data_IF_032775106080
#
_entry.id   IF_032775106080
#
_cell.length_a   1.000
_cell.length_b   1.000
_cell.length_c   1.000
_cell.angle_alpha   90.00
_cell.angle_beta   90.00
_cell.angle_gamma   90.00
#
_symmetry.space_group_name_H-M   'P 1'
#
loop_
_entity.id
_entity.type
_entity.pdbx_description
1 polymer ?
#
# COMPACT_ATOMS: atom_id res chain seq x y z
N UNK A 1 16.90 9.95 -1.95
CA UNK A 1 15.27 10.29 -2.11
C UNK A 1 15.40 11.41 -1.53
N UNK A 2 14.27 12.45 -1.89
CA UNK A 2 14.73 13.27 -0.77
C UNK A 2 13.45 13.10 0.56
N UNK A 3 14.08 13.52 1.67
CA UNK A 3 12.90 12.94 2.96
C UNK A 3 11.58 13.91 2.74
N UNK A 4 10.38 12.58 2.81
CA UNK A 4 9.00 13.78 2.77
C UNK A 4 8.99 14.96 3.34
N UNK A 5 9.72 14.95 4.39
CA UNK A 5 9.41 16.18 4.88
C UNK A 5 10.08 17.07 4.71
N UNK A 6 10.63 17.62 3.60
CA UNK A 6 11.17 18.46 2.91
C UNK A 6 10.29 18.94 1.59
N UNK A 7 9.26 18.40 1.43
CA UNK A 7 7.99 18.63 0.61
C UNK A 7 7.62 19.90 0.77
N UNK A 8 7.27 20.51 -0.22
CA UNK A 8 6.44 22.22 -0.24
C UNK A 8 5.76 22.66 0.93
N UNK A 9 4.79 21.32 1.19
CA UNK A 9 3.68 21.42 1.89
C UNK A 9 3.78 20.93 3.01
N UNK A 10 4.70 20.24 3.67
CA UNK A 10 4.56 19.33 4.60
C UNK A 10 4.23 20.16 5.37
N UNK A 11 3.32 18.86 6.46
CA UNK A 11 2.12 19.63 7.36
C UNK A 11 0.92 20.00 7.22
N UNK A 12 0.75 20.54 5.55
CA UNK A 12 -0.37 21.02 5.25
C UNK A 12 -1.28 20.20 3.98
N UNK A 13 -0.63 18.85 3.84
CA UNK A 13 -1.77 18.14 2.78
C UNK A 13 -2.33 17.49 3.56
N UNK A 14 -4.14 17.97 2.95
CA UNK A 14 -5.32 17.59 3.20
C UNK A 14 -5.68 16.41 2.96
N UNK A 15 -5.05 15.62 2.00
CA UNK A 15 -5.30 14.28 1.03
C UNK A 15 -3.99 13.48 0.94
N UNK A 16 -3.94 12.24 0.95
CA UNK A 16 -2.71 11.52 0.66
C UNK A 16 -3.24 9.88 0.01
N UNK A 17 -2.57 10.12 -1.31
CA UNK A 17 -3.23 8.95 -2.22
C UNK A 17 -1.86 8.18 -2.19
N UNK A 18 -1.34 7.05 -1.77
CA UNK A 18 -0.60 6.47 -1.77
C UNK A 18 -0.93 4.89 -2.57
N UNK A 19 0.71 4.01 -3.13
CA UNK A 19 0.42 2.83 -3.33
C UNK A 19 2.03 2.01 -2.77
N UNK A 20 1.83 1.73 -1.99
CA UNK A 20 2.92 1.33 -0.99
C UNK A 20 3.56 0.47 -2.15
N UNK A 21 5.18 -0.03 -1.87
CA UNK A 21 5.35 -1.19 -2.40
C UNK A 21 5.56 -2.21 -1.47
N UNK A 22 4.70 -3.02 -1.65
CA UNK A 22 4.46 -4.31 -0.25
C UNK A 22 5.25 -5.15 -0.74
N UNK A 23 6.18 -5.86 -0.29
CA UNK A 23 7.18 -7.21 -0.18
C UNK A 23 5.78 -7.86 -0.02
N UNK A 24 6.19 -8.98 -1.21
CA UNK A 24 5.39 -9.86 -1.95
C UNK A 24 5.53 -11.07 -1.24
N UNK A 25 5.03 -12.13 -0.21
CA UNK A 25 5.81 -12.80 -0.02
C UNK A 25 4.40 -14.12 -0.54
N UNK A 26 4.69 -15.11 -1.57
CA UNK A 26 3.80 -16.26 -2.04
C UNK A 26 3.86 -17.31 -1.10
N UNK A 27 2.63 -17.98 -1.05
CA UNK A 27 2.26 -19.33 0.24
C UNK A 27 3.18 -20.42 -0.53
N UNK A 28 4.03 -19.89 -1.52
CA UNK A 28 4.71 -21.40 -1.99
C UNK A 28 6.41 -20.75 -1.42
N UNK A 29 6.89 -19.76 -0.46
CA UNK A 29 7.76 -19.49 -0.18
C UNK A 29 8.92 -18.70 -1.12
N UNK A 30 8.19 -18.93 -2.28
CA UNK A 30 8.83 -18.74 -3.52
C UNK A 30 9.34 -17.39 -3.66
N UNK A 31 9.66 -16.65 -2.88
CA UNK A 31 10.89 -15.51 -2.78
C UNK A 31 12.21 -16.00 -3.56
N UNK A 32 11.83 -17.07 -3.60
CA UNK A 32 12.89 -17.94 -4.28
C UNK A 32 12.99 -17.73 -6.00
N UNK A 33 11.38 -17.20 -6.28
CA UNK A 33 11.50 -16.51 -8.11
C UNK A 33 12.02 -15.43 -8.21
N UNK A 34 13.55 -15.38 -8.88
CA UNK A 34 14.25 -14.36 -9.45
C UNK A 34 13.69 -13.54 -10.05
N UNK A 35 12.83 -14.45 -11.21
CA UNK A 35 12.38 -13.70 -12.13
C UNK A 35 11.23 -12.75 -11.98
N UNK A 36 10.27 -12.92 -11.14
CA UNK A 36 9.18 -12.14 -10.17
C UNK A 36 10.06 -10.92 -9.78
N UNK A 37 10.77 -11.31 -9.16
CA UNK A 37 11.77 -10.29 -8.44
C UNK A 37 12.36 -9.36 -9.35
N UNK A 38 12.60 -9.31 -10.05
CA UNK A 38 13.11 -8.95 -11.51
C UNK A 38 12.05 -7.76 -11.94
N UNK A 39 10.81 -7.21 -10.85
CA UNK A 39 9.91 -6.70 -11.01
C UNK A 39 10.60 -5.12 -10.93
N UNK A 40 10.23 -4.43 -11.97
CA UNK A 40 10.65 -3.01 -11.95
C UNK A 40 10.88 -2.10 -11.04
N UNK A 41 9.65 -2.31 -9.66
CA UNK A 41 9.70 -1.70 -8.15
C UNK A 41 10.42 -2.37 -7.38
N UNK A 42 11.42 -1.98 -6.65
CA UNK A 42 11.48 -2.24 -5.66
C UNK A 42 10.86 -2.00 -4.52
N UNK A 43 10.41 -3.01 -3.60
CA UNK A 43 9.44 -3.26 -2.40
C UNK A 43 10.29 -3.16 -0.99
N UNK A 44 9.20 -2.53 0.02
CA UNK A 44 9.93 -1.90 1.13
C UNK A 44 9.35 -2.86 2.05
N UNK A 45 9.78 -3.41 2.85
CA UNK A 45 9.18 -4.01 4.15
C UNK A 45 8.41 -3.53 5.15
N UNK A 46 7.26 -3.92 5.40
CA UNK A 46 6.08 -3.14 6.25
C UNK A 46 7.11 -2.14 7.40
N UNK A 47 7.73 -2.90 8.16
CA UNK A 47 8.38 -2.07 9.12
C UNK A 47 9.05 -1.02 8.47
N UNK A 48 9.60 -0.58 7.56
CA UNK A 48 10.22 0.54 6.63
C UNK A 48 9.54 1.50 6.47
N UNK A 49 8.04 1.19 5.88
CA UNK A 49 7.10 1.59 5.24
C UNK A 49 6.16 2.49 6.81
N UNK A 50 6.53 1.79 7.89
CA UNK A 50 5.91 2.43 8.85
C UNK A 50 6.63 3.45 9.65
N UNK A 51 8.08 3.52 9.25
CA UNK A 51 9.04 4.77 9.20
C UNK A 51 9.05 5.16 8.69
N UNK A 52 8.54 5.96 7.28
CA UNK A 52 7.65 6.77 6.45
C UNK A 52 7.23 7.93 7.46
N UNK A 53 8.04 9.20 7.08
CA UNK A 53 7.22 10.29 7.81
C UNK A 53 6.03 10.71 7.44
N UNK A 54 5.45 10.14 7.46
CA UNK A 54 3.92 10.56 6.71
C UNK A 54 2.77 11.28 7.41
N UNK A 55 3.14 10.88 8.64
CA UNK A 55 2.18 11.75 9.82
C UNK A 55 2.33 13.29 10.17
N UNK A 56 3.90 13.44 9.63
CA UNK A 56 4.96 14.73 9.73
C UNK A 56 4.51 15.85 8.64
N UNK A 57 3.52 15.29 7.29
CA UNK A 57 3.10 15.80 5.89
C UNK A 57 2.00 16.59 5.99
N UNK A 58 0.89 15.65 7.23
CA UNK A 58 -0.70 15.86 6.40
C UNK A 58 -1.12 16.89 7.58
N UNK A 59 -1.67 17.69 6.87
CA UNK A 59 -2.60 18.58 8.31
C UNK A 59 -3.36 17.82 8.83
N UNK A 60 -3.87 18.63 10.08
CA UNK A 60 -4.70 17.90 11.20
C UNK A 60 -5.54 17.48 10.79
N UNK A 61 -6.41 17.64 9.72
CA UNK A 61 -7.65 17.23 9.02
C UNK A 61 -7.19 16.70 7.73
N UNK A 62 -6.60 14.85 7.48
CA UNK A 62 -6.56 14.55 6.11
C UNK A 62 -7.03 13.24 6.01
N UNK A 63 -7.37 13.20 4.40
CA UNK A 63 -7.60 11.82 4.23
C UNK A 63 -6.53 11.06 3.51
N UNK A 64 -6.39 9.49 3.83
CA UNK A 64 -5.60 9.04 3.49
C UNK A 64 -6.46 8.18 2.63
N UNK A 65 -5.76 7.53 1.22
CA UNK A 65 -6.33 6.46 -0.04
C UNK A 65 -4.92 5.88 0.25
N UNK A 66 -5.06 4.50 0.18
CA UNK A 66 -4.30 3.30 0.30
C UNK A 66 -4.98 2.17 -1.03
N UNK A 67 -3.62 1.69 -2.17
CA UNK A 67 -4.07 0.58 -2.62
C UNK A 67 -3.51 -0.07 -2.01
N UNK A 68 -4.19 -1.43 -1.85
CA UNK A 68 -4.39 -2.46 -1.21
C UNK A 68 -4.65 -3.45 -1.97
N UNK A 69 -3.89 -5.20 -1.83
CA UNK A 69 -4.56 -6.25 -2.02
C UNK A 69 -4.89 -6.53 -1.21
N UNK A 70 -5.64 -7.33 -1.35
CA UNK A 70 -6.65 -8.71 0.00
C UNK A 70 -5.84 -8.92 0.43
N UNK A 71 -4.61 -9.78 -0.08
CA UNK A 71 -3.75 -10.50 0.80
C UNK A 71 -2.76 -9.78 1.63
N UNK A 72 -2.79 -8.34 1.49
CA UNK A 72 -2.06 -7.69 2.45
C UNK A 72 -2.83 -6.50 3.48
N UNK A 73 -4.27 -7.34 3.71
CA UNK A 73 -5.14 -6.21 4.37
C UNK A 73 -4.54 -5.47 5.82
N UNK A 74 -4.52 -6.62 6.37
CA UNK A 74 -3.97 -6.75 7.92
C UNK A 74 -2.78 -5.63 7.65
N UNK A 75 -1.66 -5.58 7.02
CA UNK A 75 -0.84 -5.09 7.04
C UNK A 75 -0.75 -3.55 6.59
N UNK A 76 -1.59 -3.58 5.67
CA UNK A 76 -2.26 -2.19 5.12
C UNK A 76 -2.75 -1.56 6.83
N UNK A 77 -3.64 -1.67 6.98
CA UNK A 77 -4.72 -1.61 7.98
C UNK A 77 -3.36 -0.94 9.70
N UNK A 78 -2.15 -1.98 9.77
CA UNK A 78 -1.40 -1.25 10.21
C UNK A 78 -0.63 -0.47 10.25
N UNK A 79 -0.08 0.06 8.75
CA UNK A 79 0.03 0.99 8.35
C UNK A 79 0.01 2.26 8.33
N UNK A 80 -1.14 1.92 7.86
CA UNK A 80 -2.18 3.53 8.04
C UNK A 80 -2.24 3.72 9.66
N UNK A 81 -2.52 3.13 10.44
CA UNK A 81 -2.41 3.25 12.15
C UNK A 81 -1.41 3.64 12.44
N UNK A 82 -0.03 3.25 11.72
CA UNK A 82 1.07 3.61 12.12
C UNK A 82 1.42 5.23 11.67
N UNK A 83 1.06 5.37 11.15
CA UNK A 83 0.65 6.73 10.71
C UNK A 83 0.43 8.00 10.92
N UNK A 84 -0.90 7.53 11.90
CA UNK A 84 -1.62 8.23 12.42
C UNK A 84 -3.27 8.13 12.32
N UNK A 85 -3.48 7.47 11.19
CA UNK A 85 -4.71 7.47 10.57
C UNK A 85 -5.64 6.47 11.22
N UNK A 86 -6.67 6.70 11.12
CA UNK A 86 -7.89 5.54 11.44
C UNK A 86 -8.26 4.77 10.28
N UNK A 87 -9.06 3.59 10.15
CA UNK A 87 -9.53 3.43 9.06
C UNK A 87 -11.14 3.89 9.37
N UNK A 88 -11.31 4.03 8.49
CA UNK A 88 -12.89 4.09 7.96
C UNK A 88 -13.56 3.44 7.33
N UNK A 89 -13.58 3.23 6.01
CA UNK A 89 -14.21 2.36 4.50
C UNK A 89 -13.25 1.98 3.58
N UNK A 90 -13.40 1.16 2.66
CA UNK A 90 -13.25 0.96 1.67
C UNK A 90 -13.84 2.20 0.60
N UNK A 91 -13.05 3.23 -0.41
CA UNK A 91 -13.44 4.26 -0.34
C UNK A 91 -13.79 3.59 -2.13
N UNK A 92 -13.11 2.77 -2.98
CA UNK A 92 -12.60 1.93 -4.41
C UNK A 92 -12.34 0.63 -4.46
N UNK A 93 -13.43 -0.03 -5.29
CA UNK A 93 -12.75 -1.38 -5.36
C UNK A 93 -11.96 -1.30 -6.94
N UNK A 94 -10.83 -1.60 -7.19
CA UNK A 94 -10.28 -1.85 -8.32
C UNK A 94 -10.41 -3.65 -9.37
N UNK A 95 -11.93 -4.05 -9.81
CA UNK A 95 -12.06 -5.53 -9.96
C UNK A 95 -11.01 -5.41 -11.53
N UNK A 96 -10.47 -6.55 -12.09
CA UNK A 96 -9.91 -6.88 -12.88
C UNK A 96 -10.86 -7.88 -13.60
N UNK A 97 -10.97 -7.42 -14.91
CA UNK A 97 -11.80 -8.40 -16.06
C UNK A 97 -11.00 -8.80 -17.26
N UNK A 98 -11.42 -9.92 -17.45
CA UNK A 98 -10.68 -10.26 -19.14
C UNK A 98 -12.04 -10.15 -19.71
N UNK A 99 -11.29 -10.45 -20.90
CA UNK A 99 -11.81 -9.95 -22.51
C UNK A 99 -13.58 -10.65 -22.06
N UNK A 100 -14.74 -10.41 -22.10
CA UNK A 100 -16.03 -11.00 -22.18
C UNK A 100 -16.79 -10.43 -20.48
N UNK A 101 -15.66 -9.97 -19.92
CA UNK A 101 -16.59 -8.86 -18.78
C UNK A 101 -16.16 -10.02 -17.90
N UNK A 102 -15.77 -11.36 -17.64
CA UNK A 102 -15.60 -12.32 -16.28
C UNK A 102 -14.39 -11.37 -15.57
N UNK A 103 -14.93 -11.67 -14.04
CA UNK A 103 -13.65 -11.37 -13.19
C UNK A 103 -12.63 -12.50 -12.84
N UNK A 104 -11.44 -11.49 -12.69
CA UNK A 104 -10.52 -12.67 -12.52
C UNK A 104 -9.61 -12.57 -10.74
N UNK A 105 -10.21 -13.66 -10.21
CA UNK A 105 -10.07 -13.63 -9.31
C UNK A 105 -8.39 -13.91 -9.35
N UNK A 106 -7.92 -13.00 -8.06
CA UNK A 106 -6.28 -13.05 -7.62
C UNK A 106 -5.94 -14.12 -6.72
N UNK A 107 -4.99 -14.63 -6.69
CA UNK A 107 -4.20 -16.06 -5.80
C UNK A 107 -4.52 -15.38 -4.27
N UNK A 108 -4.90 -16.59 -3.66
CA UNK A 108 -5.09 -16.41 -2.08
C UNK A 108 -6.57 -15.87 -1.93
N UNK A 109 -7.52 -15.67 -2.68
CA UNK A 109 -9.13 -15.17 -2.31
C UNK A 109 -9.33 -16.25 -1.63
N UNK A 110 -9.28 -17.71 -2.03
CA UNK A 110 -10.57 -18.83 -1.62
C UNK A 110 -9.66 -19.98 -0.46
N UNK A 111 -8.12 -19.33 0.29
CA UNK A 111 -7.58 -19.89 0.69
C UNK A 111 -8.60 -19.72 2.48
#
# INVERSE_FOLDING_TARGET
MTDLRDLPQAGRYACVLCDPPWDFKTYSGASSVPTLAADPYATMETGALKDLPVGEITAPDCALFMWIVDAHLEEALALGAAWGFTFKTIAFVWVKSKEGGWVVPGMGYWT
#
